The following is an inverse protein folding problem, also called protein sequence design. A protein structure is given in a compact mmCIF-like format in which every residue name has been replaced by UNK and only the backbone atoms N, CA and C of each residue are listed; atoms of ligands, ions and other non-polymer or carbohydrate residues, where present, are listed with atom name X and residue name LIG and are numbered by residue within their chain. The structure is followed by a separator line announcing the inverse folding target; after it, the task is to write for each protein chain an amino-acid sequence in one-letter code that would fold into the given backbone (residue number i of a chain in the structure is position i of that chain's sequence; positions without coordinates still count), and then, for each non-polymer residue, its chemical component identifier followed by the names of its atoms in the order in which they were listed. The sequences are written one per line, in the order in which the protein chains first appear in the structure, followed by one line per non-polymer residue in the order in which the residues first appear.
data_IF_390027754335
#
_entry.id   IF_390027754335
#
_cell.length_a   1.000
_cell.length_b   1.000
_cell.length_c   1.000
_cell.angle_alpha   90.00
_cell.angle_beta   90.00
_cell.angle_gamma   90.00
#
_symmetry.space_group_name_H-M   'P 1'
#
loop_
_entity.id
_entity.type
_entity.pdbx_description
1 polymer ?
#
# COMPACT_ATOMS: atom_id res chain seq x y z
N UNK A 1 -15.62 28.24 11.73
CA UNK A 1 -14.26 28.26 11.20
C UNK A 1 -14.44 28.22 9.75
N UNK A 2 -12.83 28.00 9.59
CA UNK A 2 -12.52 27.47 7.79
C UNK A 2 -12.39 26.62 8.04
N UNK A 3 -12.90 25.64 6.60
CA UNK A 3 -13.20 24.12 6.62
C UNK A 3 -11.45 23.35 6.07
N UNK A 4 -11.36 22.35 6.64
CA UNK A 4 -10.75 21.63 6.74
C UNK A 4 -10.30 20.18 5.75
N UNK A 5 -9.34 20.67 4.84
CA UNK A 5 -8.67 19.06 3.98
C UNK A 5 -7.86 18.75 4.47
N UNK A 6 -7.83 17.66 5.03
CA UNK A 6 -6.69 16.72 5.57
C UNK A 6 -6.31 15.85 4.36
N UNK A 7 -5.39 15.87 3.23
CA UNK A 7 -5.19 15.05 2.18
C UNK A 7 -3.58 14.47 3.10
N UNK A 8 -3.99 12.78 3.37
CA UNK A 8 -2.99 11.66 3.54
C UNK A 8 -2.39 11.07 1.93
N UNK A 9 -1.24 11.97 2.05
CA UNK A 9 -0.39 11.46 0.65
C UNK A 9 0.36 9.94 0.72
N UNK A 10 0.47 9.99 1.65
CA UNK A 10 1.36 8.11 1.21
C UNK A 10 2.05 8.61 2.96
N UNK A 11 3.37 7.32 3.12
CA UNK A 11 3.79 6.79 2.01
C UNK A 11 3.27 5.33 1.54
N UNK A 12 3.88 5.03 0.55
CA UNK A 12 3.17 3.41 0.60
C UNK A 12 3.76 2.53 1.68
N UNK A 13 3.35 1.62 1.70
CA UNK A 13 4.21 0.77 3.10
C UNK A 13 4.57 1.17 4.26
N UNK A 14 3.97 2.40 4.96
CA UNK A 14 3.58 2.97 6.13
C UNK A 14 2.44 2.79 6.52
N UNK A 15 1.85 1.62 6.57
CA UNK A 15 0.19 1.72 7.58
C UNK A 15 -0.80 2.33 6.54
N UNK A 16 -0.74 2.47 5.50
CA UNK A 16 -1.92 3.32 5.02
C UNK A 16 -2.92 2.71 4.64
N UNK A 17 -3.10 1.44 4.66
CA UNK A 17 -3.99 0.44 3.86
C UNK A 17 -4.72 0.33 5.30
N UNK A 18 -3.85 0.18 6.64
CA UNK A 18 -4.54 -0.02 7.77
C UNK A 18 -5.52 1.23 8.42
N UNK A 19 -4.71 2.31 8.20
CA UNK A 19 -5.48 3.61 8.21
C UNK A 19 -6.55 3.90 7.46
N UNK A 20 -6.57 3.69 5.90
CA UNK A 20 -7.80 4.08 5.14
C UNK A 20 -9.01 2.71 5.16
N UNK A 21 -8.45 1.59 5.92
CA UNK A 21 -9.45 0.27 6.07
C UNK A 21 -10.61 0.88 7.14
N UNK A 22 -9.62 1.73 8.28
CA UNK A 22 -10.32 2.01 9.68
C UNK A 22 -11.31 3.38 9.61
N UNK A 23 -10.60 4.02 8.39
CA UNK A 23 -11.65 5.45 8.05
C UNK A 23 -12.83 5.25 7.13
N UNK A 24 -12.99 3.92 6.63
CA UNK A 24 -14.24 3.55 5.55
C UNK A 24 -14.80 2.56 6.37
N UNK A 25 -14.38 2.19 7.25
CA UNK A 25 -15.37 1.85 8.59
C UNK A 25 -15.97 2.47 9.43
N UNK A 26 -15.81 2.97 9.65
CA UNK A 26 -15.89 4.50 10.86
C UNK A 26 -16.57 5.70 9.86
N UNK A 27 -16.64 5.56 8.32
CA UNK A 27 -17.13 7.08 7.87
C UNK A 27 -18.50 7.72 8.26
N UNK A 28 -19.14 6.77 8.91
CA UNK A 28 -20.87 7.08 8.68
C UNK A 28 -20.66 7.70 10.68
N UNK A 29 -19.75 7.29 11.13
CA UNK A 29 -19.45 7.74 12.54
C UNK A 29 -18.84 9.25 12.46
N UNK A 30 -17.88 9.22 11.56
CA UNK A 30 -16.94 10.23 11.36
C UNK A 30 -17.64 11.53 11.26
N UNK A 31 -19.13 11.08 10.08
CA UNK A 31 -19.55 12.12 9.77
C UNK A 31 -20.62 12.93 10.49
N UNK A 32 -21.25 12.55 11.33
CA UNK A 32 -21.55 12.69 12.54
C UNK A 32 -20.72 13.59 13.46
N UNK A 33 -20.03 13.62 13.62
CA UNK A 33 -19.14 14.68 14.14
C UNK A 33 -18.06 15.45 13.62
N UNK A 34 -18.81 15.52 11.87
CA UNK A 34 -18.25 16.96 11.12
C UNK A 34 -17.20 16.52 10.07
N UNK A 35 -16.89 14.83 10.12
CA UNK A 35 -15.14 14.74 9.25
C UNK A 35 -16.06 13.54 8.16
N UNK A 36 -15.66 14.10 7.22
CA UNK A 36 -16.13 13.89 5.75
C UNK A 36 -15.37 12.98 5.53
N UNK A 37 -15.25 11.57 4.94
CA UNK A 37 -14.64 10.69 4.22
C UNK A 37 -15.30 10.25 2.94
N UNK A 38 -14.93 11.13 2.01
CA UNK A 38 -15.71 11.24 0.30
C UNK A 38 -15.53 9.95 -0.30
N UNK A 39 -15.82 8.63 0.52
CA UNK A 39 -15.68 7.61 -0.68
C UNK A 39 -17.07 7.59 -1.25
N UNK A 40 -16.44 7.44 -2.56
CA UNK A 40 -17.68 7.06 -3.75
C UNK A 40 -18.33 5.68 -3.76
N UNK A 41 -19.11 5.20 -4.32
CA UNK A 41 -19.20 3.64 -5.02
C UNK A 41 -17.84 2.90 -4.45
N UNK A 42 -16.90 3.37 -4.37
CA UNK A 42 -15.89 2.56 -4.07
C UNK A 42 -15.19 2.43 -2.73
N UNK A 43 -14.36 1.98 -2.04
CA UNK A 43 -14.02 1.91 -0.61
C UNK A 43 -12.95 2.54 -0.13
N UNK A 44 -12.44 3.28 -1.55
CA UNK A 44 -10.62 3.89 -1.21
C UNK A 44 -10.66 5.01 -2.73
N UNK A 45 -9.59 5.80 -2.46
CA UNK A 45 -9.53 6.64 -3.38
C UNK A 45 -8.49 6.42 -4.40
N UNK A 46 -8.03 4.59 -4.71
CA UNK A 46 -7.28 4.48 -5.86
C UNK A 46 -7.12 5.03 -7.19
N UNK A 47 -9.07 4.92 -7.99
CA UNK A 47 -9.17 5.69 -9.21
C UNK A 47 -9.07 6.97 -8.74
N UNK A 48 -9.65 8.01 -8.19
CA UNK A 48 -8.83 9.76 -7.67
C UNK A 48 -7.34 9.99 -8.19
N UNK A 49 -7.01 8.99 -7.39
CA UNK A 49 -5.04 9.28 -7.19
C UNK A 49 -5.00 8.99 -8.43
N UNK A 50 -4.98 7.42 -8.99
CA UNK A 50 -3.99 7.04 -9.94
C UNK A 50 -4.80 8.06 -11.20
N UNK A 51 -5.81 8.75 -10.98
CA UNK A 51 -6.03 9.43 -12.45
C UNK A 51 -5.11 11.46 -11.84
N UNK A 52 -5.46 11.88 -10.79
CA UNK A 52 -4.39 12.80 -10.55
C UNK A 52 -2.98 13.21 -10.79
N UNK A 53 -2.43 11.36 -10.52
CA UNK A 53 -1.01 11.52 -10.54
C UNK A 53 -0.87 10.74 -12.24
N UNK A 54 -1.98 10.71 -13.02
CA UNK A 54 -1.78 10.16 -14.52
C UNK A 54 -1.01 9.40 -15.28
N UNK A 55 -0.43 8.43 -14.54
CA UNK A 55 0.54 7.50 -14.49
C UNK A 55 0.38 6.43 -15.13
N UNK A 56 1.34 5.46 -16.13
CA UNK A 56 0.44 4.43 -16.71
C UNK A 56 0.66 3.08 -15.09
N UNK A 57 -0.66 2.83 -15.34
CA UNK A 57 -1.19 1.64 -14.10
C UNK A 57 -1.60 0.40 -14.84
N UNK A 58 -1.01 -0.69 -15.99
CA UNK A 58 -1.82 -1.53 -16.13
C UNK A 58 -2.75 -1.27 -16.90
N UNK A 59 -2.88 -0.55 -17.95
CA UNK A 59 -3.76 0.20 -19.28
C UNK A 59 -5.14 0.65 -18.49
N UNK A 60 -4.80 0.97 -16.81
CA UNK A 60 -6.37 1.83 -16.50
C UNK A 60 -6.43 3.10 -16.20
N UNK A 61 -5.22 3.90 -17.05
CA UNK A 61 -5.28 5.71 -16.96
C UNK A 61 -6.47 5.71 -18.11
N UNK A 62 -6.81 5.28 -18.61
CA UNK A 62 -7.71 5.73 -19.70
C UNK A 62 -9.46 5.44 -19.18
N UNK A 63 -9.25 4.53 -18.23
CA UNK A 63 -10.78 3.87 -17.34
C UNK A 63 -10.95 4.72 -16.07
N UNK A 64 -9.81 5.45 -15.55
CA UNK A 64 -10.07 6.28 -14.42
C UNK A 64 -9.97 7.81 -14.68
N UNK A 65 -10.17 8.65 -16.06
CA UNK A 65 -10.34 9.71 -16.54
C UNK A 65 -11.82 10.16 -16.03
N UNK A 66 -10.98 12.02 -14.78
CA UNK A 66 -12.22 12.03 -14.19
C UNK A 66 -12.36 11.68 -13.17
N UNK A 67 -12.34 11.18 -12.29
CA UNK A 67 -12.40 10.44 -10.92
C UNK A 67 -11.74 11.18 -9.74
N UNK A 68 -11.07 12.35 -9.91
CA UNK A 68 -9.78 13.13 -9.44
C UNK A 68 -10.89 14.08 -9.31
N UNK A 69 -11.88 14.63 -10.40
CA UNK A 69 -13.11 15.86 -10.72
C UNK A 69 -14.35 15.79 -9.84
N UNK A 70 -14.61 14.04 -10.18
CA UNK A 70 -15.92 13.55 -9.43
C UNK A 70 -15.62 13.57 -7.90
N UNK A 71 -14.18 13.30 -7.38
CA UNK A 71 -14.07 13.32 -5.82
C UNK A 71 -13.87 14.73 -5.68
N UNK A 72 -13.56 15.52 -6.38
CA UNK A 72 -13.19 16.88 -6.00
C UNK A 72 -15.06 17.44 -5.82
N UNK A 73 -15.84 17.57 -6.88
CA UNK A 73 -17.39 17.78 -6.44
C UNK A 73 -18.13 17.18 -5.56
N UNK A 74 -17.38 15.85 -4.81
CA UNK A 74 -18.26 15.58 -3.62
C UNK A 74 -17.42 16.20 -2.61
N UNK A 75 -16.55 16.22 -2.45
CA UNK A 75 -15.58 17.45 -1.65
C UNK A 75 -15.93 18.97 -1.11
N UNK A 76 -16.83 19.55 -2.51
CA UNK A 76 -17.46 20.67 -2.70
C UNK A 76 -18.55 20.63 -2.10
N UNK A 77 -19.60 19.96 -2.02
CA UNK A 77 -20.84 19.53 -1.79
C UNK A 77 -21.09 19.41 -0.62
N UNK A 78 -19.97 18.79 0.11
CA UNK A 78 -19.77 18.50 1.53
C UNK A 78 -20.09 19.83 2.21
N UNK A 79 -20.98 20.15 3.41
CA UNK A 79 -21.16 21.39 4.75
C UNK A 79 -20.16 20.36 5.58
N UNK A 80 -19.36 19.63 5.98
CA UNK A 80 -18.82 18.96 6.78
C UNK A 80 -17.18 19.88 7.42
N UNK A 81 -17.02 20.31 8.43
CA UNK A 81 -16.12 21.32 9.16
C UNK A 81 -14.51 20.55 8.35
N UNK A 82 -14.66 18.96 8.55
CA UNK A 82 -13.28 18.58 8.42
C UNK A 82 -13.12 17.59 7.54
N UNK A 83 -12.53 17.23 6.32
CA UNK A 83 -12.71 16.25 4.95
C UNK A 83 -11.31 15.49 4.80
N UNK A 84 -11.03 14.78 4.54
CA UNK A 84 -10.31 13.53 4.87
C UNK A 84 -10.04 12.49 3.72
N UNK A 85 -9.06 12.81 3.18
CA UNK A 85 -8.53 11.81 1.73
C UNK A 85 -7.37 11.10 2.35
N UNK A 86 -7.13 10.02 1.76
CA UNK A 86 -6.35 9.14 2.13
C UNK A 86 -5.88 8.17 0.53
N UNK A 87 -4.96 8.46 0.14
CA UNK A 87 -3.96 7.51 -0.70
C UNK A 87 -2.62 7.80 -1.19
N UNK A 88 -2.38 6.76 -0.78
CA UNK A 88 -0.65 6.52 -0.71
C UNK A 88 0.63 6.76 -1.99
N UNK A 89 -0.53 6.88 -3.48
CA UNK A 89 -0.51 7.34 -4.60
C UNK A 89 0.10 8.56 -4.78
N UNK A 90 -0.78 9.67 -3.98
CA UNK A 90 -0.48 11.02 -4.08
C UNK A 90 0.64 11.35 -3.91
N UNK A 91 1.97 10.35 -2.58
CA UNK A 91 2.89 10.81 -2.38
C UNK A 91 4.02 11.16 -3.90
N UNK A 92 3.75 10.22 -5.17
CA UNK A 92 3.85 10.37 -6.36
C UNK A 92 3.77 11.53 -7.71
N UNK A 93 2.85 11.80 -6.72
CA UNK A 93 2.30 13.26 -7.65
C UNK A 93 3.47 14.15 -8.06
N UNK A 94 3.78 14.48 -9.53
CA UNK A 94 4.41 15.46 -10.26
C UNK A 94 3.83 17.24 -9.68
N UNK A 95 5.03 17.97 -9.60
CA UNK A 95 4.70 18.91 -9.26
C UNK A 95 3.01 20.11 -10.03
N UNK A 96 2.82 19.83 -11.44
CA UNK A 96 1.76 20.32 -11.52
C UNK A 96 1.03 19.24 -11.37
N UNK A 97 0.78 18.15 -10.89
CA UNK A 97 -0.32 17.39 -10.64
C UNK A 97 -0.79 17.77 -8.90
N UNK A 98 0.54 18.48 -8.25
CA UNK A 98 0.19 19.22 -6.85
C UNK A 98 0.09 20.35 -6.94
N UNK A 99 -0.31 21.23 -7.89
CA UNK A 99 -0.51 22.36 -8.34
C UNK A 99 -2.00 22.36 -8.33
N UNK A 100 -2.37 21.18 -9.60
CA UNK A 100 -3.58 20.96 -9.37
C UNK A 100 -4.64 20.79 -8.10
N UNK A 101 -4.17 19.73 -7.55
CA UNK A 101 -4.82 19.41 -6.38
C UNK A 101 -5.17 20.57 -4.88
N UNK A 102 -3.80 21.07 -5.32
CA UNK A 102 -3.91 22.41 -3.95
C UNK A 102 -5.03 23.20 -4.28
N UNK A 103 -5.17 23.79 -5.97
CA UNK A 103 -5.81 24.70 -6.54
C UNK A 103 -7.16 23.74 -5.94
N UNK A 104 -7.63 22.67 -6.49
CA UNK A 104 -8.89 22.29 -6.40
C UNK A 104 -9.38 21.95 -5.30
N UNK A 105 -8.68 22.01 -4.01
CA UNK A 105 -8.79 21.66 -2.55
C UNK A 105 -9.47 22.80 -2.07
N UNK A 106 -8.34 23.83 -2.47
CA UNK A 106 -8.05 25.08 -1.94
C UNK A 106 -9.16 26.12 -1.88
N UNK A 107 -9.95 26.10 -3.30
CA UNK A 107 -11.17 26.86 -4.18
C UNK A 107 -11.56 27.64 -2.73
N UNK A 108 -12.01 29.10 -3.30
CA UNK A 108 -12.71 29.62 -2.30
C UNK A 108 -12.10 30.75 -1.14
N UNK A 109 -10.75 30.00 -0.80
CA UNK A 109 -10.16 31.03 0.29
C UNK A 109 -10.64 30.83 1.80
N UNK A 110 -11.52 30.09 1.73
CA UNK A 110 -12.04 29.39 3.45
C UNK A 110 -11.67 28.06 3.58
N UNK A 111 -10.80 27.57 2.76
CA UNK A 111 -10.21 26.21 2.97
C UNK A 111 -8.91 26.21 3.81
N UNK A 112 -8.86 25.04 4.29
CA UNK A 112 -6.87 25.24 5.32
C UNK A 112 -6.63 23.46 4.52
N UNK A 113 -5.85 23.67 3.99
CA UNK A 113 -5.58 22.23 3.10
C UNK A 113 -4.40 21.49 4.30
N UNK A 114 -4.36 20.71 4.36
CA UNK A 114 -3.49 19.90 5.63
C UNK A 114 -2.69 18.51 4.93
N UNK A 115 -1.12 18.99 4.72
CA UNK A 115 -0.89 17.08 4.02
C UNK A 115 -0.42 16.69 5.08
N UNK A 116 -0.90 15.62 4.95
CA UNK A 116 -0.13 14.44 5.78
C UNK A 116 0.31 13.22 5.31
N UNK A 117 1.68 12.79 5.54
CA UNK A 117 2.82 12.25 5.16
C UNK A 117 3.38 11.10 6.66
N UNK A 118 2.85 9.40 6.58
CA UNK A 118 3.49 8.77 7.03
C UNK A 118 4.65 7.95 6.79
N UNK A 119 5.69 8.25 7.70
CA UNK A 119 6.84 7.79 7.30
C UNK A 119 7.14 6.27 8.40
N UNK A 120 7.94 5.62 7.83
CA UNK A 120 8.63 4.34 8.06
C UNK A 120 10.12 4.72 8.22
N UNK A 121 10.69 3.83 9.11
CA UNK A 121 12.24 3.88 8.75
C UNK A 121 12.61 2.94 7.18
N UNK A 122 13.71 3.49 7.01
CA UNK A 122 14.27 3.25 4.88
C UNK A 122 14.39 1.54 5.22
N UNK A 123 14.68 1.12 6.31
CA UNK A 123 15.36 -0.74 6.08
C UNK A 123 14.17 -1.31 6.01
N UNK A 124 12.89 -0.97 7.15
CA UNK A 124 11.61 -1.86 6.38
C UNK A 124 10.81 -1.74 5.39
N UNK A 125 11.24 -0.45 5.08
CA UNK A 125 10.62 -0.09 3.64
C UNK A 125 10.79 -0.41 2.59
N UNK A 126 12.41 -0.45 2.79
CA UNK A 126 13.07 -0.78 1.26
C UNK A 126 12.30 -3.03 1.38
N UNK A 127 12.28 -3.06 2.26
CA UNK A 127 12.05 -4.79 2.61
C UNK A 127 10.37 -5.05 1.79
N UNK A 128 9.79 -3.91 2.10
CA UNK A 128 8.65 -4.17 1.85
C UNK A 128 8.03 -3.88 0.91
N UNK A 129 8.94 -3.18 0.13
CA UNK A 129 8.29 -2.32 -1.61
C UNK A 129 9.26 -3.37 -2.40
N UNK A 130 10.71 -4.09 -1.91
CA UNK A 130 10.79 -5.31 -2.64
C UNK A 130 10.02 -6.44 -3.09
N UNK A 131 9.22 -6.75 -1.70
CA UNK A 131 8.34 -8.03 -1.85
C UNK A 131 7.18 -7.62 -2.66
N UNK A 132 6.75 -6.71 -2.34
CA UNK A 132 5.00 -5.63 -3.17
C UNK A 132 6.07 -6.22 -4.57
N UNK A 133 6.24 -5.47 -4.97
CA UNK A 133 6.99 -5.92 -6.24
C UNK A 133 7.31 -7.19 -7.17
N UNK A 134 7.74 -7.86 -6.16
CA UNK A 134 7.90 -9.72 -5.99
C UNK A 134 6.47 -10.14 -6.54
N UNK A 135 5.46 -9.70 -5.70
CA UNK A 135 3.83 -10.34 -5.29
C UNK A 135 3.34 -9.73 -7.14
N UNK A 136 3.98 -8.24 -7.58
CA UNK A 136 3.99 -7.84 -9.28
C UNK A 136 4.66 -8.36 -9.94
N UNK A 137 4.74 -9.45 -10.21
CA UNK A 137 5.57 -9.97 -11.77
C UNK A 137 6.82 -9.61 -11.88
N UNK A 138 7.60 -8.76 -10.49
CA UNK A 138 9.08 -8.64 -10.49
C UNK A 138 9.98 -10.16 -10.79
N UNK A 139 11.00 -9.91 -10.94
CA UNK A 139 12.36 -11.38 -10.64
C UNK A 139 12.91 -10.85 -10.31
N UNK A 140 13.54 -9.10 -10.13
CA UNK A 140 14.51 -8.78 -9.30
C UNK A 140 15.24 -9.41 -8.22
N UNK A 141 16.67 -9.74 -7.82
CA UNK A 141 16.69 -10.23 -6.92
C UNK A 141 16.98 -9.05 -5.54
N UNK A 142 17.00 -9.14 -3.94
CA UNK A 142 17.04 -8.39 -3.27
C UNK A 142 18.50 -7.12 -3.67
N UNK A 143 19.46 -8.08 -3.80
CA UNK A 143 20.57 -7.65 -3.54
C UNK A 143 21.00 -5.78 -5.04
N UNK A 144 20.13 -6.55 -5.85
CA UNK A 144 20.43 -5.70 -7.14
C UNK A 144 19.14 -4.52 -6.96
N UNK A 145 17.78 -5.07 -6.21
CA UNK A 145 16.97 -4.14 -5.74
C UNK A 145 17.61 -2.88 -4.86
N UNK A 146 18.26 -3.17 -3.73
CA UNK A 146 19.05 -2.45 -3.13
C UNK A 146 19.83 -1.47 -3.84
N UNK A 147 20.78 -2.17 -4.08
CA UNK A 147 21.99 -0.83 -5.04
C UNK A 147 21.48 -0.58 -5.76
N UNK A 148 20.33 -0.78 -7.01
CA UNK A 148 19.84 0.39 -7.42
C UNK A 148 18.90 1.55 -6.79
N UNK A 149 18.86 1.09 -5.28
CA UNK A 149 18.10 2.20 -4.47
C UNK A 149 19.72 3.05 -4.25
N UNK A 150 20.75 2.74 -3.77
CA UNK A 150 21.66 3.15 -3.47
C UNK A 150 22.27 4.18 -4.60
N UNK A 151 22.60 3.76 -5.75
CA UNK A 151 22.76 4.30 -7.21
C UNK A 151 22.06 5.49 -7.39
N UNK A 152 20.45 5.35 -6.82
CA UNK A 152 19.27 6.30 -7.81
C UNK A 152 19.34 7.78 -6.92
N UNK A 153 19.50 9.04 -7.13
CA UNK A 153 19.18 10.08 -6.83
C UNK A 153 17.89 9.73 -6.02
N UNK A 154 17.67 10.87 -4.32
CA UNK A 154 16.66 10.54 -3.77
C UNK A 154 16.15 12.06 -4.27
N UNK A 155 16.37 13.00 -4.56
CA UNK A 155 15.71 14.23 -4.56
C UNK A 155 15.19 14.41 -6.26
N UNK A 156 14.17 14.52 -6.31
CA UNK A 156 13.30 14.71 -7.80
C UNK A 156 13.72 13.20 -9.08
N UNK A 157 13.50 12.06 -8.19
CA UNK A 157 13.80 10.83 -8.94
C UNK A 157 13.15 10.11 -10.10
N UNK A 158 13.62 9.94 -11.01
CA UNK A 158 13.09 8.76 -11.71
C UNK A 158 12.78 7.37 -11.16
N UNK A 159 13.36 7.07 -10.27
CA UNK A 159 13.26 5.36 -9.01
C UNK A 159 11.82 6.12 -8.91
N UNK A 160 10.44 5.24 -8.58
CA UNK A 160 9.40 5.71 -8.29
C UNK A 160 9.28 5.63 -6.61
N UNK A 161 10.40 4.65 -5.92
CA UNK A 161 10.94 4.22 -4.62
C UNK A 161 10.75 5.76 -4.10
N UNK A 162 12.04 6.37 -4.66
CA UNK A 162 12.27 7.84 -3.92
C UNK A 162 11.59 8.86 -4.46
N UNK A 163 10.75 8.99 -5.42
CA UNK A 163 10.10 9.57 -5.30
C UNK A 163 8.04 9.51 -4.42
N UNK A 164 8.32 8.28 -4.03
CA UNK A 164 7.13 8.27 -3.03
C UNK A 164 7.86 8.44 -1.38
N UNK A 165 8.86 7.99 -1.15
CA UNK A 165 9.14 7.69 -0.01
C UNK A 165 10.47 9.09 0.35
N UNK A 166 11.02 9.61 -0.51
CA UNK A 166 12.12 10.68 -0.60
C UNK A 166 11.55 11.55 0.47
N UNK A 167 11.09 11.45 1.78
CA UNK A 167 10.50 12.40 2.52
C UNK A 167 10.99 13.81 2.49
N UNK A 168 12.20 14.32 2.60
CA UNK A 168 12.52 15.84 2.17
C UNK A 168 11.54 16.18 0.65
N UNK A 169 11.72 15.64 -0.23
CA UNK A 169 11.20 15.83 -1.44
C UNK A 169 9.50 15.34 -2.03
N UNK A 170 8.78 14.69 -1.49
CA UNK A 170 7.62 14.87 -0.69
C UNK A 170 6.72 15.42 -0.61
N UNK A 171 7.78 16.23 1.00
CA UNK A 171 7.03 16.92 2.12
C UNK A 171 7.29 18.44 1.65
N UNK A 172 8.62 18.89 0.89
CA UNK A 172 8.91 19.78 0.36
C UNK A 172 7.96 20.41 -1.06
N UNK A 173 7.46 19.20 -1.58
CA UNK A 173 7.06 19.08 -3.82
C UNK A 173 4.99 19.67 -2.91
N UNK A 174 4.71 18.98 -1.90
CA UNK A 174 3.16 19.01 -1.11
C UNK A 174 2.79 20.60 -0.24
N UNK A 175 4.09 20.84 0.27
CA UNK A 175 3.72 21.34 1.70
C UNK A 175 4.54 23.13 0.97
N UNK A 176 4.69 23.22 -0.24
CA UNK A 176 5.49 24.54 -0.64
C UNK A 176 4.94 25.96 -0.49
N UNK A 177 3.68 26.04 -0.13
CA UNK A 177 3.04 26.64 -0.10
C UNK A 177 2.27 26.83 1.23
N UNK A 178 2.54 26.34 1.83
CA UNK A 178 1.77 25.91 3.76
C UNK A 178 2.63 26.31 4.01
N UNK A 179 2.05 26.98 5.18
CA UNK A 179 2.71 27.09 6.47
C UNK A 179 3.13 25.89 7.05
N UNK A 180 4.38 25.75 7.89
CA UNK A 180 5.00 23.98 8.46
C UNK A 180 3.48 23.59 9.74
N UNK A 181 2.62 23.92 9.97
CA UNK A 181 1.70 23.49 10.94
C UNK A 181 0.77 22.95 10.35
N UNK A 182 0.49 23.28 8.97
CA UNK A 182 -0.17 22.45 8.06
C UNK A 182 0.42 21.23 6.84
N UNK A 183 1.93 20.92 7.62
CA UNK A 183 2.46 19.98 7.05
C UNK A 183 2.65 19.03 8.17
N UNK A 184 2.11 17.36 8.13
CA UNK A 184 2.44 16.42 9.47
C UNK A 184 2.94 15.43 8.66
N UNK A 185 4.00 14.52 9.63
CA UNK A 185 4.82 13.85 9.44
C UNK A 185 4.13 12.73 10.60
N UNK A 186 3.93 12.10 10.23
CA UNK A 186 3.25 11.19 10.82
C UNK A 186 4.29 9.61 11.01
N UNK A 187 4.94 9.44 12.26
CA UNK A 187 6.01 8.49 12.17
C UNK A 187 5.13 7.25 12.65
N UNK A 188 5.61 6.14 12.06
CA UNK A 188 5.07 4.66 12.06
C UNK A 188 5.78 4.07 13.19
N UNK A 189 5.29 3.47 14.54
CA UNK A 189 6.23 2.88 15.80
C UNK A 189 7.18 2.12 14.98
N UNK A 190 8.08 1.14 16.02
CA UNK A 190 9.12 0.30 15.40
C UNK A 190 8.26 -1.35 15.45
N UNK A 191 9.08 -1.77 15.23
CA UNK A 191 8.46 -3.30 15.12
C UNK A 191 8.28 -4.02 16.37
N UNK A 192 7.17 -4.59 16.61
CA UNK A 192 6.67 -4.75 17.57
C UNK A 192 6.00 -4.21 18.67
N UNK A 193 5.68 -2.60 18.14
CA UNK A 193 4.79 -1.63 18.92
C UNK A 193 3.50 -1.90 18.42
N UNK A 194 2.34 -1.53 19.43
CA UNK A 194 1.24 -1.92 18.86
C UNK A 194 0.43 -1.20 18.07
N UNK A 195 -0.30 -1.55 16.98
CA UNK A 195 -0.61 -1.34 15.58
C UNK A 195 -1.88 -0.18 15.92
N UNK A 196 -2.12 0.13 17.17
CA UNK A 196 -3.39 1.28 17.65
C UNK A 196 -2.40 2.59 17.83
N UNK A 197 -0.80 2.81 18.04
CA UNK A 197 -0.06 3.54 18.13
C UNK A 197 0.28 4.41 17.00
N UNK A 198 -0.42 3.91 15.95
CA UNK A 198 -0.06 4.53 14.29
C UNK A 198 -1.29 5.22 14.34
N UNK A 199 -2.44 4.63 14.76
CA UNK A 199 -3.57 4.75 14.75
C UNK A 199 -4.08 6.69 15.31
N UNK A 200 -3.57 6.26 16.78
CA UNK A 200 -3.49 7.36 17.45
C UNK A 200 -3.09 8.55 17.36
N UNK A 201 -1.65 8.77 16.25
CA UNK A 201 -0.39 9.18 15.92
C UNK A 201 -1.70 9.88 14.96
N UNK A 202 -2.14 9.53 13.99
CA UNK A 202 -2.84 9.99 12.78
C UNK A 202 -4.39 11.06 13.52
N UNK A 203 -4.81 9.85 14.40
CA UNK A 203 -6.14 10.25 14.68
C UNK A 203 -6.14 12.14 15.34
N UNK A 204 -5.07 12.13 16.28
CA UNK A 204 -4.15 13.11 16.39
C UNK A 204 -4.46 14.26 15.97
N UNK A 205 -3.51 14.20 14.64
CA UNK A 205 -2.97 15.59 13.30
C UNK A 205 -4.57 15.87 12.98
N UNK A 206 -5.56 14.67 12.45
CA UNK A 206 -7.31 15.11 11.99
C UNK A 206 -7.95 15.75 13.02
N UNK A 207 -7.36 15.13 14.02
CA UNK A 207 -8.66 16.11 15.53
C UNK A 207 -9.12 14.73 15.14
N UNK A 208 -9.22 13.90 15.28
CA UNK A 208 -10.08 12.73 15.36
C UNK A 208 -10.39 11.71 16.69
N UNK A 209 -11.46 11.85 17.54
CA UNK A 209 -11.01 11.39 18.53
C UNK A 209 -11.33 10.02 18.51
N UNK A 210 -10.75 9.14 19.77
CA UNK A 210 -10.85 7.66 19.57
C UNK A 210 -12.65 6.91 19.69
N UNK A 211 -12.76 7.44 20.41
CA UNK A 211 -14.73 7.34 20.62
C UNK A 211 -15.51 7.54 19.19
N UNK A 212 -15.04 8.34 18.58
CA UNK A 212 -15.82 7.98 17.11
C UNK A 212 -15.22 7.14 15.81
N UNK A 213 -14.45 6.53 16.54
CA UNK A 213 -14.03 5.39 15.51
C UNK A 213 -13.77 3.63 16.23
N UNK A 214 -14.90 3.48 16.89
CA UNK A 214 -15.19 2.01 17.47
C UNK A 214 -14.74 0.84 16.80
N UNK A 215 -14.78 0.85 15.19
CA UNK A 215 -14.53 -0.33 14.51
C UNK A 215 -13.37 -0.46 14.08
N UNK A 216 -12.45 -1.22 14.16
CA UNK A 216 -10.86 -1.38 13.92
C UNK A 216 -10.91 -2.25 12.22
N UNK A 217 -9.56 -2.46 11.97
CA UNK A 217 -9.14 -3.02 10.95
C UNK A 217 -9.65 -4.58 10.45
N UNK A 218 -10.01 -5.16 10.04
CA UNK A 218 -9.60 -6.19 9.41
C UNK A 218 -8.40 -6.60 8.66
N UNK A 219 -7.65 -5.83 8.15
CA UNK A 219 -6.34 -5.73 7.51
C UNK A 219 -5.24 -5.98 7.68
N UNK A 220 -5.04 -7.28 8.01
CA UNK A 220 -3.40 -7.69 8.55
C UNK A 220 -3.03 -7.58 6.99
N UNK A 221 -1.74 -6.59 6.86
CA UNK A 221 -0.68 -6.59 5.69
C UNK A 221 0.49 -7.40 6.03
N UNK A 222 0.03 -9.17 6.15
CA UNK A 222 1.25 -9.84 6.35
C UNK A 222 1.98 -9.95 5.20
N UNK A 223 3.38 -9.89 5.69
CA UNK A 223 4.32 -9.71 4.59
C UNK A 223 4.71 -11.20 3.82
N UNK A 224 5.73 -11.56 3.15
CA UNK A 224 6.29 -12.49 2.80
C UNK A 224 7.50 -13.39 3.78
N UNK A 225 7.64 -14.20 3.76
CA UNK A 225 9.18 -14.63 4.36
C UNK A 225 10.27 -14.62 3.30
N UNK A 226 11.35 -14.58 3.73
CA UNK A 226 12.32 -14.58 2.78
C UNK A 226 12.21 -16.56 1.45
N UNK A 227 11.81 -17.22 2.19
CA UNK A 227 11.88 -18.30 1.35
C UNK A 227 10.62 -18.31 0.17
N UNK A 228 9.65 -17.60 1.00
CA UNK A 228 8.41 -17.15 -0.02
C UNK A 228 8.66 -16.46 -0.88
N UNK A 229 9.44 -14.60 -0.92
CA UNK A 229 9.57 -14.20 -1.66
C UNK A 229 10.64 -15.05 -3.07
N UNK A 230 11.24 -15.86 -2.32
CA UNK A 230 12.82 -16.37 -3.27
C UNK A 230 11.41 -17.55 -4.18
N UNK A 231 10.55 -18.23 -3.72
CA UNK A 231 9.84 -18.99 -4.52
C UNK A 231 9.02 -17.95 -5.31
N UNK A 232 8.52 -17.31 -4.99
CA UNK A 232 7.65 -16.40 -5.56
C UNK A 232 8.20 -15.65 -7.18
N UNK A 233 9.29 -15.30 -7.04
CA UNK A 233 10.97 -14.59 -7.37
C UNK A 233 10.89 -15.91 -8.72
N UNK A 234 11.12 -16.90 -8.30
CA UNK A 234 11.34 -18.03 -9.27
C UNK A 234 10.56 -18.64 -9.84
N UNK A 235 9.05 -18.47 -9.20
CA UNK A 235 7.68 -18.70 -10.20
C UNK A 235 7.70 -17.77 -11.24
N UNK A 236 7.73 -16.09 -11.16
CA UNK A 236 7.50 -15.30 -12.05
C UNK A 236 8.29 -15.68 -12.99
N UNK A 237 9.83 -15.76 -12.64
CA UNK A 237 10.83 -16.47 -14.38
C UNK A 237 10.47 -17.62 -14.89
N UNK A 238 9.92 -17.95 -14.20
CA UNK A 238 9.29 -19.41 -15.06
C UNK A 238 7.52 -19.07 -15.81
N UNK A 239 7.24 -18.30 -15.24
CA UNK A 239 5.71 -17.87 -16.22
C UNK A 239 5.55 -16.86 -16.79
N UNK A 240 6.92 -16.05 -16.87
CA UNK A 240 7.03 -14.93 -17.98
C UNK A 240 7.21 -15.84 -19.45
N UNK A 241 7.87 -17.38 -18.96
CA UNK A 241 7.83 -17.79 -20.64
C UNK A 241 6.12 -18.49 -21.13
N UNK A 242 5.83 -18.26 -19.85
CA UNK A 242 4.34 -18.73 -20.35
C UNK A 242 3.13 -17.96 -21.17
N UNK A 243 3.61 -16.32 -21.21
CA UNK A 243 2.39 -14.98 -21.49
C UNK A 243 1.02 -15.54 -20.45
N UNK A 244 1.31 -15.72 -19.41
CA UNK A 244 -0.33 -15.49 -18.60
C UNK A 244 -0.64 -14.23 -18.68
N UNK A 245 -2.18 -14.15 -19.54
CA UNK A 245 -2.73 -13.52 -18.81
C UNK A 245 -2.26 -12.61 -17.17
N UNK A 246 -2.70 -11.50 -17.00
CA UNK A 246 -2.95 -10.61 -16.59
C UNK A 246 -3.52 -10.63 -15.09
N UNK A 247 -4.89 -11.52 -15.29
CA UNK A 247 -5.82 -11.58 -14.76
C UNK A 247 -5.93 -12.49 -14.05
N UNK A 248 -5.36 -13.57 -14.64
CA UNK A 248 -4.92 -14.56 -14.29
C UNK A 248 -4.00 -15.10 -13.41
N UNK A 249 -2.60 -14.21 -13.58
CA UNK A 249 -1.85 -13.82 -12.97
C UNK A 249 -1.95 -13.50 -11.61
N UNK A 250 -2.95 -12.73 -11.49
CA UNK A 250 -3.14 -11.54 -10.68
C UNK A 250 -4.56 -12.33 -9.48
N UNK A 251 -5.53 -13.31 -10.28
CA UNK A 251 -6.21 -14.33 -9.08
C UNK A 251 -5.08 -15.42 -8.70
N UNK A 252 -4.39 -16.15 -9.88
CA UNK A 252 -3.75 -17.17 -9.02
C UNK A 252 -2.66 -16.92 -8.08
N UNK A 253 -1.58 -16.12 -9.04
CA UNK A 253 -0.42 -15.97 -8.01
C UNK A 253 -0.50 -14.64 -7.45
N UNK A 254 -1.23 -13.68 -7.37
CA UNK A 254 -0.99 -12.35 -6.24
C UNK A 254 -2.00 -13.00 -5.36
N UNK A 255 -3.43 -13.19 -5.83
CA UNK A 255 -4.32 -13.16 -4.12
C UNK A 255 -4.49 -14.61 -3.71
N UNK A 256 -3.95 -15.89 -4.67
CA UNK A 256 -4.46 -17.12 -4.04
C UNK A 256 -2.87 -17.43 -3.02
N UNK A 257 -1.68 -17.30 -3.79
CA UNK A 257 -0.54 -17.86 -3.71
C UNK A 257 -0.14 -17.16 -2.72
N UNK A 258 0.18 -15.46 -2.91
CA UNK A 258 0.52 -14.67 -2.16
C UNK A 258 0.53 -14.34 -0.83
N UNK A 259 -0.54 -13.96 -1.30
CA UNK A 259 -1.45 -13.18 -0.16
C UNK A 259 -2.66 -14.06 0.43
N UNK A 260 -3.15 -15.17 0.14
CA UNK A 260 -4.28 -15.69 0.88
C UNK A 260 -3.39 -17.39 1.50
N UNK A 261 -2.07 -17.86 0.97
CA UNK A 261 -1.29 -18.63 1.27
C UNK A 261 -0.15 -18.48 1.98
N UNK A 262 1.04 -18.02 1.17
CA UNK A 262 2.27 -17.45 1.37
C UNK A 262 2.24 -16.34 2.76
N UNK A 263 2.23 -15.57 2.48
CA UNK A 263 1.56 -14.80 3.64
C UNK A 263 1.49 -15.03 4.85
N UNK A 264 0.45 -16.35 4.61
CA UNK A 264 -0.31 -16.80 5.61
C UNK A 264 0.69 -18.18 6.23
N UNK A 265 1.91 -18.64 5.74
CA UNK A 265 2.52 -19.46 6.84
C UNK A 265 3.12 -19.79 7.59
N UNK A 266 3.06 -20.47 8.95
CA UNK A 266 3.75 -20.51 10.13
C UNK A 266 5.35 -20.83 10.15
N UNK A 267 6.05 -20.17 11.00
CA UNK A 267 7.73 -19.88 11.12
C UNK A 267 8.06 -19.13 9.77
N UNK A 268 7.86 -18.47 9.31
CA UNK A 268 8.15 -17.05 7.99
C UNK A 268 9.15 -16.57 9.06
N UNK A 269 10.11 -16.58 8.17
CA UNK A 269 11.45 -15.63 8.66
C UNK A 269 11.82 -14.23 7.82
N UNK A 270 11.22 -13.13 8.74
CA UNK A 270 11.35 -11.53 7.80
C UNK A 270 12.23 -11.71 6.92
N UNK A 271 12.41 -11.08 5.20
CA UNK A 271 13.28 -10.04 4.96
C UNK A 271 13.95 -8.84 5.80
N UNK A 272 14.97 -9.44 5.72
CA UNK A 272 16.01 -7.73 6.69
C UNK A 272 16.90 -7.56 5.26
N UNK A 273 17.10 -6.51 6.05
CA UNK A 273 18.69 -5.69 5.29
C UNK A 273 20.06 -6.16 5.70
N UNK A 274 20.56 -6.00 4.30
CA UNK A 274 22.03 -6.85 4.80
C UNK A 274 22.66 -6.31 6.06
N UNK A 275 23.74 -6.47 6.82
CA UNK A 275 24.18 -5.75 7.57
C UNK A 275 25.21 -4.79 7.02
N UNK A 276 25.94 -4.85 5.76
CA UNK A 276 26.50 -3.57 4.93
C UNK A 276 25.76 -2.25 4.73
N UNK A 277 24.48 -2.96 4.60
CA UNK A 277 23.41 -1.30 4.07
C UNK A 277 22.86 -0.42 5.42
N UNK A 278 22.88 -1.02 6.31
CA UNK A 278 22.49 -0.36 7.92
C UNK A 278 23.12 1.07 7.63
N UNK A 279 24.71 0.80 7.73
CA UNK A 279 25.17 2.35 7.55
C UNK A 279 24.43 3.13 6.76
N UNK A 280 24.68 2.90 5.31
CA UNK A 280 23.70 4.13 4.51
C UNK A 280 22.57 3.81 4.79
N UNK A 281 21.85 3.47 5.21
CA UNK A 281 20.57 3.53 5.89
C UNK A 281 20.42 4.80 6.87
N UNK A 282 21.19 4.25 7.97
CA UNK A 282 21.43 5.42 8.46
C UNK A 282 21.68 6.64 8.15
N UNK A 283 22.17 6.67 7.19
CA UNK A 283 22.70 7.99 6.75
C UNK A 283 21.40 9.03 5.89
N UNK A 284 20.46 7.76 5.53
CA UNK A 284 19.39 8.19 4.39
C UNK A 284 18.24 8.76 5.97
N UNK A 285 18.15 7.85 6.98
CA UNK A 285 17.38 8.36 7.80
C UNK A 285 17.93 9.90 8.85
N UNK A 286 18.80 10.03 9.08
CA UNK A 286 19.31 11.10 9.74
C UNK A 286 19.12 12.31 8.53
N UNK A 287 19.35 12.59 7.53
CA UNK A 287 19.24 13.13 6.55
C UNK A 287 17.76 13.51 6.61
N UNK A 288 16.66 13.06 6.64
CA UNK A 288 15.35 13.10 6.91
C UNK A 288 14.78 13.76 8.46
N UNK A 289 15.49 13.22 8.78
CA UNK A 289 15.10 13.76 10.55
C UNK A 289 15.90 15.13 10.63
N UNK A 290 16.97 15.63 10.38
CA UNK A 290 17.73 17.01 10.10
C UNK A 290 16.59 17.57 9.16
N UNK A 291 16.32 17.60 7.80
CA UNK A 291 15.30 17.87 7.21
C UNK A 291 13.87 18.44 7.88
N UNK A 292 12.97 17.71 8.70
CA UNK A 292 11.87 17.68 9.50
C UNK A 292 12.19 18.31 10.74
N UNK A 293 13.16 18.68 11.22
CA UNK A 293 14.01 19.60 12.40
C UNK A 293 14.01 20.78 11.57
N UNK A 294 14.63 21.07 10.80
CA UNK A 294 15.16 22.40 9.50
C UNK A 294 13.69 22.50 9.08
N UNK A 295 12.92 22.26 8.82
CA UNK A 295 11.54 22.29 8.09
C UNK A 295 10.84 22.80 8.99
N UNK A 296 10.69 22.33 10.31
CA UNK A 296 9.53 22.69 11.74
C UNK A 296 8.28 22.33 11.04
N UNK A 297 8.21 21.05 10.25
CA UNK A 297 6.84 20.42 9.94
C UNK A 297 6.65 19.64 11.44
N UNK A 298 4.90 20.27 11.43
CA UNK A 298 4.06 19.20 12.58
C UNK A 298 4.75 17.76 12.66
N UNK A 299 5.09 17.30 14.01
CA UNK A 299 4.99 15.65 14.15
C UNK A 299 4.71 15.35 14.76
N UNK A 300 3.77 14.19 14.59
CA UNK A 300 3.16 13.51 15.26
C UNK A 300 3.95 12.17 15.33
N UNK A 301 4.21 11.43 16.23
CA UNK A 301 5.60 10.33 16.96
C UNK A 301 6.56 11.05 17.55
N UNK A 302 7.60 9.78 17.44
CA UNK A 302 8.95 9.87 17.31
C UNK A 302 10.07 10.17 16.49
N UNK A 303 10.64 10.79 15.83
CA UNK A 303 11.42 10.83 14.72
C UNK A 303 12.75 9.85 14.89
N UNK A 304 12.72 9.15 16.04
CA UNK A 304 14.02 8.41 16.50
C UNK A 304 13.48 6.92 15.70
N UNK A 305 11.46 6.90 15.78
CA UNK A 305 11.02 5.85 15.04
C UNK A 305 11.22 5.84 13.31
N UNK A 306 12.11 6.88 12.65
CA UNK A 306 12.67 6.59 11.26
C UNK A 306 13.79 5.86 11.43
N UNK A 307 14.82 5.87 12.74
CA UNK A 307 15.91 4.99 12.51
C UNK A 307 15.98 3.45 12.01
N UNK A 308 16.52 2.85 11.69
CA UNK A 308 16.48 1.63 11.55
C UNK A 308 16.93 0.78 12.58
N UNK A 309 16.09 -0.52 12.68
CA UNK A 309 16.41 -1.16 13.94
C UNK A 309 17.62 -2.09 13.42
N UNK A 310 18.96 -2.29 13.85
CA UNK A 310 19.26 -2.90 13.87
C UNK A 310 19.29 -4.27 14.43
N UNK A 311 19.52 -5.59 13.85
CA UNK A 311 19.87 -6.61 14.85
C UNK A 311 20.91 -7.03 15.68
N UNK A 312 20.52 -7.41 16.61
CA UNK A 312 21.46 -8.32 17.85
C UNK A 312 22.85 -8.52 16.99
N UNK A 313 23.55 -8.38 17.60
CA UNK A 313 25.31 -8.35 16.82
C UNK A 313 25.73 -10.28 17.09
N UNK A 314 24.83 -11.22 17.65
CA UNK A 314 24.75 -12.32 17.25
C UNK A 314 24.08 -13.06 16.16
N UNK A 315 22.58 -12.25 16.09
CA UNK A 315 22.03 -12.65 15.15
C UNK A 315 22.30 -12.95 13.77
N UNK A 316 22.35 -13.78 12.61
CA UNK A 316 23.13 -14.28 11.50
C UNK A 316 22.11 -13.76 10.23
N UNK A 317 22.44 -12.82 9.63
CA UNK A 317 21.62 -12.42 9.17
C UNK A 317 22.04 -13.43 7.70
N UNK A 318 20.23 -13.97 7.13
CA UNK A 318 20.66 -14.74 5.94
C UNK A 318 19.31 -14.41 4.77
N UNK A 319 20.69 -14.01 3.29
CA UNK A 319 20.19 -13.60 2.02
C UNK A 319 19.03 -13.91 1.83
N UNK A 320 17.78 -12.94 1.69
CA UNK A 320 16.43 -13.43 1.43
C UNK A 320 16.60 -13.76 -0.42
N UNK A 321 17.87 -13.74 -1.16
CA UNK A 321 17.98 -14.10 -2.22
C UNK A 321 18.85 -15.94 -2.32
N UNK A 322 19.02 -16.14 -1.21
CA UNK A 322 19.89 -17.28 -0.88
C UNK A 322 19.12 -17.89 -0.04
N UNK A 323 17.55 -18.41 0.10
CA UNK A 323 17.31 -19.36 1.58
C UNK A 323 17.63 -20.23 1.52
N UNK A 324 17.57 -21.42 2.49
CA UNK A 324 18.12 -22.91 2.70
C UNK A 324 16.72 -23.31 1.48
N UNK A 325 17.17 -24.25 0.80
CA UNK A 325 16.61 -25.11 -0.25
C UNK A 325 15.03 -26.02 -0.03
N UNK A 326 15.48 -26.35 1.58
CA UNK A 326 14.35 -26.78 2.10
C UNK A 326 12.99 -25.96 2.66
N UNK A 327 13.03 -24.49 2.69
CA UNK A 327 12.25 -23.94 3.20
C UNK A 327 11.18 -23.54 1.90
N UNK A 328 12.25 -23.25 0.55
CA UNK A 328 11.67 -23.06 -0.67
C UNK A 328 10.73 -23.81 -1.10
N UNK A 329 11.19 -25.50 -1.11
CA UNK A 329 10.50 -26.40 -1.42
C UNK A 329 9.59 -26.55 -0.72
N UNK A 330 8.99 -26.23 0.78
CA UNK A 330 8.17 -26.37 1.84
C UNK A 330 7.29 -25.67 1.05
N UNK A 331 7.70 -24.21 0.78
CA UNK A 331 6.72 -23.07 0.61
C UNK A 331 5.97 -23.31 -0.97
N UNK A 332 7.10 -24.26 -1.94
CA UNK A 332 6.20 -24.92 -3.30
C UNK A 332 5.38 -25.40 -2.79
N UNK A 333 5.50 -26.80 -2.18
CA UNK A 333 4.04 -27.59 -1.62
C UNK A 333 3.40 -26.88 -1.15
N UNK A 334 3.13 -25.65 -0.36
CA UNK A 334 1.67 -24.87 0.11
C UNK A 334 1.63 -24.38 -1.34
N UNK A 335 2.05 -23.48 -1.98
CA UNK A 335 1.54 -22.88 -3.30
C UNK A 335 0.98 -23.71 -3.90
N UNK A 336 1.17 -24.90 -4.18
CA UNK A 336 0.61 -26.17 -4.96
C UNK A 336 -0.72 -26.60 -4.65
N UNK A 337 -0.46 -26.60 -3.26
CA UNK A 337 -2.06 -27.04 -2.54
C UNK A 337 -3.01 -26.23 -2.78
N UNK A 338 -2.56 -25.00 -2.85
CA UNK A 338 -3.37 -23.92 -3.23
C UNK A 338 -3.86 -23.81 -4.02
N UNK A 339 -3.28 -23.64 -5.36
CA UNK A 339 -3.57 -24.23 -6.50
C UNK A 339 -4.49 -25.20 -6.83
N UNK A 340 -3.91 -26.60 -6.99
CA UNK A 340 -5.07 -27.94 -6.42
C UNK A 340 -6.11 -26.98 -6.14
N UNK A 341 -6.26 -27.08 -5.03
CA UNK A 341 -7.87 -26.69 -3.92
C UNK A 341 -8.13 -25.23 -4.80
N UNK A 342 -8.03 -24.09 -5.42
CA UNK A 342 -8.51 -23.03 -6.16
C UNK A 342 -9.02 -23.86 -7.72
N UNK A 343 -8.26 -24.58 -7.88
CA UNK A 343 -8.87 -25.36 -9.69
C UNK A 343 -10.12 -25.97 -9.73
N UNK A 344 -10.03 -26.80 -8.11
CA UNK A 344 -11.12 -28.22 -7.78
C UNK A 344 -12.43 -26.81 -7.41
N UNK A 345 -12.56 -25.82 -7.00
CA UNK A 345 -13.39 -24.75 -6.61
C UNK A 345 -14.33 -23.86 -8.20
N UNK A 346 -13.12 -23.91 -8.77
CA UNK A 346 -13.29 -23.42 -9.96
C UNK A 346 -13.57 -24.21 -11.37
N UNK A 347 -13.76 -25.84 -10.93
CA UNK A 347 -14.18 -26.43 -11.81
C UNK A 347 -15.88 -27.08 -11.30
N UNK A 348 -17.17 -27.11 -12.03
CA UNK A 348 -18.20 -27.55 -11.70
C UNK A 348 -18.29 -28.42 -11.65
N UNK A 349 -19.16 -29.19 -10.27
CA UNK A 349 -18.73 -30.38 -10.10
C UNK A 349 -19.29 -31.50 -11.63
N UNK A 350 -19.12 -32.75 -11.42
CA UNK A 350 -19.28 -33.24 -12.83
C UNK A 350 -20.52 -33.46 -12.64
N UNK A 351 -21.59 -33.22 -13.74
CA UNK A 351 -23.03 -33.82 -13.90
C UNK A 351 -23.09 -35.23 -13.58
N UNK A 352 -23.73 -35.37 -12.72
CA UNK A 352 -23.82 -36.97 -12.59
C UNK A 352 -24.38 -37.46 -13.89
N UNK A 353 -23.73 -38.72 -14.07
CA UNK A 353 -24.22 -39.61 -15.34
C UNK A 353 -26.41 -39.54 -15.52
N UNK A 354 -26.49 -39.42 -14.38
CA UNK A 354 -28.49 -39.13 -14.20
C UNK A 354 -29.03 -38.09 -14.40
N UNK A 355 -28.03 -37.41 -14.94
CA UNK A 355 -28.53 -35.77 -15.09
C UNK A 355 -28.11 -35.73 -16.63
N UNK A 356 -27.46 -36.04 -17.63
CA UNK A 356 -27.20 -36.81 -19.00
C UNK A 356 -28.58 -37.51 -19.01
N UNK A 357 -28.81 -38.22 -18.12
CA UNK A 357 -29.80 -39.74 -18.68
C UNK A 357 -31.58 -38.60 -18.48
N UNK A 358 -31.73 -37.89 -17.59
CA UNK A 358 -32.99 -37.17 -17.54
C UNK A 358 -32.85 -35.63 -18.85
N UNK A 359 -32.03 -35.34 -19.05
CA UNK A 359 -31.38 -34.34 -20.32
C UNK A 359 -32.08 -34.99 -21.67
N UNK A 360 -31.98 -36.27 -22.21
CA UNK A 360 -31.74 -37.73 -22.97
C UNK A 360 -33.15 -37.66 -22.59
N UNK A 361 -34.11 -37.79 -21.61
CA UNK A 361 -34.95 -38.73 -21.85
C UNK A 361 -36.03 -37.20 -22.02
N UNK A 362 -35.84 -36.19 -21.54
CA UNK A 362 -36.72 -35.10 -21.58
C UNK A 362 -37.19 -34.62 -23.50
N UNK A 363 -35.38 -34.93 -23.76
CA UNK A 363 -35.81 -34.74 -25.31
C UNK A 363 -36.58 -35.55 -26.40
N UNK A 364 -36.57 -37.16 -25.85
CA UNK A 364 -37.27 -38.21 -26.26
C UNK A 364 -38.63 -38.16 -26.26
N UNK A 365 -39.22 -37.61 -24.97
CA UNK A 365 -40.27 -37.32 -24.93
C UNK A 365 -40.90 -35.80 -25.66
N UNK A 366 -40.25 -35.13 -26.07
CA UNK A 366 -40.71 -33.67 -26.97
C UNK A 366 -40.73 -34.14 -28.32
N UNK A 367 -40.29 -35.09 -28.96
CA UNK A 367 -40.38 -35.39 -30.62
C UNK A 367 -41.77 -36.50 -30.67
N UNK A 368 -42.14 -36.13 -29.84
CA UNK A 368 -44.01 -37.84 -30.39
C UNK A 368 -45.12 -37.02 -29.75
N UNK A 369 -45.38 -35.69 -29.87
CA UNK A 369 -46.18 -34.85 -29.96
C UNK A 369 -46.31 -34.33 -30.87
#
# INVERSE_FOLDING_TARGET
MARKVFLHVGAPKTGTTYLQDRLFHNRVSLEKHGVFYPVGGQPDFFKPALDLIDRPWGGMRKTVHGEWDTLVKRVRRSEADTILISHHLFAGARPDRVEKAMTDLGEGGRTEVHIVYTARDIARVLAAEWQDQVQRERKVTFARYLERMQMAKQSRSAAWFWRTHGLPDVLSRWGRNLPPERVHLVTVPPDGAPSEVLWRRFCEVVGIEESWTPIDSDRHNQSLGRAEATLLRRLNARLEAQELPREDYRHLVTDVIAKRTLAHRDGRERVTMPPSAFDWSDQVAESWIEWAELAKVDISGDLDDLRPQRPEADVEWIDPDTPRAKDVADAAIDALVAVVVEAARSTPPPRSVASRAAGVMRRVKGRRS
#
